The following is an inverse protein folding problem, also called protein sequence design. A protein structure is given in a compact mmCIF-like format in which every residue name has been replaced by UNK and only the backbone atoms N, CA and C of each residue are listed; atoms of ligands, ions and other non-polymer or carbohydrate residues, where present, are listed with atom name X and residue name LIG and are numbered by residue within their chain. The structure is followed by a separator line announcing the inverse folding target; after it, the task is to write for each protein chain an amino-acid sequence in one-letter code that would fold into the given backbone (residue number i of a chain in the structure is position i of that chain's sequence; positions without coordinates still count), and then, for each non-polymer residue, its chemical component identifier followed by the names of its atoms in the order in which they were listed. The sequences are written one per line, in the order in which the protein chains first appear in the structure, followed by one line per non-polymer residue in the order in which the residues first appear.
data_IF_204780689734
#
_entry.id   IF_204780689734
#
_cell.length_a   1.000
_cell.length_b   1.000
_cell.length_c   1.000
_cell.angle_alpha   90.00
_cell.angle_beta   90.00
_cell.angle_gamma   90.00
#
_symmetry.space_group_name_H-M   'P 1'
#
loop_
_entity.id
_entity.type
_entity.pdbx_description
1 polymer ?
#
# COMPACT_ATOMS: atom_id res chain seq x y z
N UNK A 1 24.58 -5.66 -31.20
CA UNK A 1 24.51 -5.67 -29.95
C UNK A 1 23.96 -6.85 -28.92
N UNK A 2 24.55 -6.74 -28.13
CA UNK A 2 24.65 -7.95 -27.26
C UNK A 2 23.68 -8.42 -26.60
N UNK A 3 23.31 -9.65 -26.62
CA UNK A 3 22.23 -9.93 -25.72
C UNK A 3 22.28 -9.56 -24.24
N UNK A 4 22.76 -9.15 -23.68
CA UNK A 4 23.23 -9.01 -22.08
C UNK A 4 22.54 -7.37 -22.16
N UNK A 5 22.97 -6.71 -22.97
CA UNK A 5 22.55 -5.22 -23.24
C UNK A 5 21.38 -5.06 -23.53
N UNK A 6 20.83 -6.02 -24.29
CA UNK A 6 19.12 -5.64 -24.71
C UNK A 6 18.53 -6.18 -23.34
N UNK A 7 18.50 -7.70 -22.88
CA UNK A 7 17.89 -7.63 -21.61
C UNK A 7 18.11 -6.83 -20.84
N UNK A 8 19.12 -6.19 -20.70
CA UNK A 8 19.29 -4.90 -19.42
C UNK A 8 18.12 -3.97 -19.72
N UNK A 9 17.96 -3.35 -21.03
CA UNK A 9 17.28 -2.57 -21.83
C UNK A 9 15.92 -2.54 -21.50
N UNK A 10 15.48 -3.83 -21.63
CA UNK A 10 13.77 -4.59 -21.60
C UNK A 10 13.61 -4.07 -20.31
N UNK A 11 14.22 -4.92 -19.16
CA UNK A 11 14.45 -5.04 -17.97
C UNK A 11 13.74 -3.66 -17.15
N UNK A 12 15.02 -2.26 -17.71
CA UNK A 12 14.65 -1.03 -17.20
C UNK A 12 13.77 -0.31 -17.40
N UNK A 13 13.19 -0.84 -18.92
CA UNK A 13 12.06 0.27 -19.30
C UNK A 13 10.73 -0.56 -18.23
N UNK A 14 10.76 -1.65 -18.27
CA UNK A 14 9.80 -2.73 -17.34
C UNK A 14 9.42 -1.73 -16.06
N UNK A 15 10.54 -1.49 -15.32
CA UNK A 15 10.56 -1.08 -13.99
C UNK A 15 10.70 -0.04 -13.92
N UNK A 16 11.06 1.25 -15.24
CA UNK A 16 9.80 2.67 -15.41
C UNK A 16 8.63 2.67 -15.15
N UNK A 17 8.07 1.41 -15.91
CA UNK A 17 6.95 1.28 -16.12
C UNK A 17 6.09 1.24 -14.74
N UNK A 18 6.68 0.51 -14.35
CA UNK A 18 5.96 0.07 -12.71
C UNK A 18 5.95 1.01 -11.64
N UNK A 19 7.14 2.18 -12.11
CA UNK A 19 7.39 3.17 -11.01
C UNK A 19 6.23 3.94 -11.67
N UNK A 20 5.79 4.35 -12.95
CA UNK A 20 4.54 5.34 -13.55
C UNK A 20 3.30 5.16 -12.81
N UNK A 21 3.03 3.63 -13.20
CA UNK A 21 1.89 3.27 -12.44
C UNK A 21 1.55 3.38 -11.20
N UNK A 22 2.71 2.98 -10.23
CA UNK A 22 3.08 3.41 -8.64
C UNK A 22 2.46 4.64 -8.63
N UNK A 23 3.78 5.56 -8.90
CA UNK A 23 3.56 6.72 -8.96
C UNK A 23 1.86 7.64 -9.20
N UNK A 24 1.62 7.43 -10.32
CA UNK A 24 -0.08 8.40 -10.55
C UNK A 24 -0.27 7.68 -9.61
N UNK A 25 -0.79 6.78 -9.28
CA UNK A 25 -1.95 5.98 -8.02
C UNK A 25 -1.34 6.71 -7.07
N UNK A 26 -0.44 6.68 -6.59
CA UNK A 26 0.34 7.40 -5.46
C UNK A 26 -0.48 8.96 -5.78
N UNK A 27 -0.12 9.84 -6.64
CA UNK A 27 -0.49 11.00 -6.86
C UNK A 27 -1.59 11.66 -6.94
N UNK A 28 -2.23 10.57 -7.62
CA UNK A 28 -3.95 11.12 -7.53
C UNK A 28 -4.37 10.94 -5.87
N UNK A 29 -4.28 10.05 -5.30
CA UNK A 29 -4.61 9.71 -3.81
C UNK A 29 -3.70 10.86 -2.82
N UNK A 30 -2.56 10.90 -2.99
CA UNK A 30 -1.83 12.50 -2.71
C UNK A 30 -2.12 13.63 -2.64
N UNK A 31 -2.84 14.46 -3.93
CA UNK A 31 -3.36 15.33 -4.15
C UNK A 31 -5.01 15.22 -3.71
N UNK A 32 -5.77 14.65 -3.69
CA UNK A 32 -7.14 14.51 -3.19
C UNK A 32 -6.57 14.80 -1.21
N UNK A 33 -5.90 13.68 -1.19
CA UNK A 33 -5.71 13.79 0.82
C UNK A 33 -4.90 14.97 1.57
N UNK A 34 -3.66 15.43 0.76
CA UNK A 34 -2.62 16.30 0.92
C UNK A 34 -3.25 18.17 0.51
N UNK A 35 -3.45 17.99 -0.64
CA UNK A 35 -3.97 19.13 -0.85
C UNK A 35 -5.89 19.38 -0.76
N UNK A 36 -5.83 19.11 0.46
CA UNK A 36 -7.78 19.56 0.81
C UNK A 36 -8.77 19.71 -0.20
N UNK A 37 -8.52 18.10 -1.07
CA UNK A 37 -9.76 18.39 -2.31
C UNK A 37 -10.71 17.37 -1.56
N UNK A 38 -10.42 16.67 -0.89
CA UNK A 38 -11.28 15.78 0.03
C UNK A 38 -12.60 16.28 0.87
N UNK A 39 -11.69 17.54 1.30
CA UNK A 39 -12.79 18.62 2.83
C UNK A 39 -13.36 19.07 1.22
N UNK A 40 -12.81 19.41 0.15
CA UNK A 40 -13.93 20.80 -0.53
C UNK A 40 -14.98 19.92 -0.91
N UNK A 41 -14.72 18.48 -1.66
CA UNK A 41 -15.94 17.42 -1.69
C UNK A 41 -17.03 16.70 -0.55
N UNK A 42 -16.32 17.61 0.62
CA UNK A 42 -17.61 16.84 1.59
C UNK A 42 -16.54 15.78 2.16
N UNK A 43 -15.73 15.05 1.81
CA UNK A 43 -14.79 13.69 2.75
C UNK A 43 -14.78 13.46 3.91
N UNK A 44 -15.22 12.81 4.77
CA UNK A 44 -14.80 12.86 6.36
C UNK A 44 -13.95 12.12 6.18
N UNK A 45 -12.75 12.04 7.33
CA UNK A 45 -12.06 11.04 8.13
C UNK A 45 -12.29 10.84 9.17
N UNK A 46 -12.36 9.25 9.43
CA UNK A 46 -12.80 9.00 11.02
C UNK A 46 -11.32 8.36 11.24
N UNK A 47 -11.31 8.14 13.06
CA UNK A 47 -10.31 7.60 13.61
C UNK A 47 -8.92 8.13 13.74
N UNK A 48 -8.87 9.30 12.95
CA UNK A 48 -7.35 10.09 12.87
C UNK A 48 -6.68 9.88 14.42
N UNK A 49 -6.85 10.11 15.49
CA UNK A 49 -6.29 10.47 16.88
C UNK A 49 -5.87 8.36 17.18
N UNK A 50 -6.84 8.42 17.33
CA UNK A 50 -7.24 6.45 17.96
C UNK A 50 -5.83 6.11 16.44
N UNK A 51 -5.83 6.13 15.33
CA UNK A 51 -4.82 5.14 14.65
C UNK A 51 -2.97 5.91 14.59
N UNK A 52 -3.29 7.30 14.65
CA UNK A 52 -1.84 7.87 15.01
C UNK A 52 -1.19 7.49 16.42
N UNK A 53 -2.06 7.77 16.85
CA UNK A 53 -1.70 7.59 18.72
C UNK A 53 -1.00 6.22 19.09
N UNK A 54 -1.76 5.14 18.52
CA UNK A 54 -1.44 3.78 18.53
C UNK A 54 -0.35 3.15 17.55
N UNK A 55 -0.56 4.08 16.12
CA UNK A 55 0.90 3.40 15.42
C UNK A 55 2.17 4.07 16.22
N UNK A 56 2.12 5.52 16.56
CA UNK A 56 3.48 6.04 17.35
C UNK A 56 3.97 5.14 18.28
N UNK A 57 2.63 4.89 19.36
CA UNK A 57 3.34 3.99 20.28
C UNK A 57 4.03 2.93 19.94
N UNK A 58 3.47 2.32 18.85
CA UNK A 58 4.09 0.75 18.65
C UNK A 58 5.24 0.86 18.03
N UNK A 59 5.22 2.01 17.37
CA UNK A 59 6.97 2.34 16.98
C UNK A 59 8.23 2.69 17.97
N UNK A 60 7.34 3.08 18.65
CA UNK A 60 8.18 3.63 19.89
C UNK A 60 8.07 2.24 21.02
N UNK A 61 7.66 1.25 20.90
CA UNK A 61 7.94 0.09 21.72
C UNK A 61 8.71 -0.71 21.06
N UNK A 62 8.80 -0.79 19.67
CA UNK A 62 10.09 -1.48 18.80
C UNK A 62 11.17 -0.77 19.49
N UNK A 63 11.17 0.66 19.14
CA UNK A 63 12.69 1.34 19.59
C UNK A 63 13.03 1.37 20.66
N UNK A 64 12.06 1.16 22.08
CA UNK A 64 12.62 1.08 23.03
C UNK A 64 12.83 -0.36 23.97
N UNK A 65 12.37 -1.46 22.87
CA UNK A 65 12.25 -2.52 23.30
C UNK A 65 11.17 -2.70 24.29
N UNK A 66 10.25 -2.19 24.44
CA UNK A 66 9.17 -1.82 25.29
C UNK A 66 7.87 -2.29 24.51
N UNK A 67 7.65 -4.06 25.32
CA UNK A 67 6.32 -4.49 24.57
C UNK A 67 4.80 -3.69 24.87
N UNK A 68 4.67 -3.65 26.50
CA UNK A 68 3.77 -2.48 26.88
C UNK A 68 2.67 -1.85 26.39
N UNK A 69 3.69 -0.91 25.09
CA UNK A 69 3.15 0.17 23.98
C UNK A 69 2.44 -0.74 23.09
N UNK A 70 2.57 -2.12 23.02
CA UNK A 70 1.44 -2.66 22.04
C UNK A 70 -0.13 -2.95 22.79
N UNK A 71 -0.32 -2.20 23.96
CA UNK A 71 -2.09 -2.37 24.47
C UNK A 71 -2.23 -1.33 24.37
N UNK A 72 -2.41 -0.78 23.90
CA UNK A 72 -2.91 0.06 23.38
C UNK A 72 -3.43 -0.04 22.09
N UNK A 73 -4.87 0.63 21.82
CA UNK A 73 -5.94 -0.05 20.80
C UNK A 73 -5.37 -1.80 20.57
N UNK A 74 -5.53 -2.67 21.49
CA UNK A 74 -5.19 -3.99 20.80
C UNK A 74 -6.39 -4.54 20.39
N UNK A 75 -7.64 -4.33 20.00
CA UNK A 75 -8.14 -4.94 19.27
C UNK A 75 -7.98 -5.48 18.22
N UNK A 76 -7.04 -4.56 17.31
CA UNK A 76 -6.49 -5.12 15.76
C UNK A 76 -5.62 -5.81 16.19
N UNK A 77 -5.04 -6.50 15.27
CA UNK A 77 -3.36 -6.54 15.20
C UNK A 77 -2.54 -5.42 14.97
N UNK A 78 -0.91 -5.94 15.59
CA UNK A 78 -0.24 -5.04 15.73
C UNK A 78 0.52 -4.69 14.36
N UNK A 79 0.47 -4.99 13.15
CA UNK A 79 0.98 -5.12 12.39
C UNK A 79 0.99 -3.87 11.40
N UNK A 80 -0.25 -3.08 11.05
CA UNK A 80 -0.64 -1.72 10.67
C UNK A 80 -0.41 -0.68 10.99
N UNK A 81 -0.79 -0.97 12.45
CA UNK A 81 -0.46 -0.12 13.55
C UNK A 81 1.30 0.30 13.23
N UNK A 82 1.94 -0.24 13.45
CA UNK A 82 3.75 -0.82 13.53
C UNK A 82 4.00 0.02 12.23
N UNK A 83 3.48 0.00 10.75
CA UNK A 83 3.95 0.32 9.52
C UNK A 83 3.65 1.46 9.80
N UNK A 84 2.33 1.71 10.41
CA UNK A 84 1.80 3.51 10.63
C UNK A 84 2.86 4.19 10.82
N UNK A 85 3.23 3.93 12.14
CA UNK A 85 4.00 4.49 13.15
C UNK A 85 5.04 4.58 12.91
N UNK A 86 6.00 3.38 12.24
CA UNK A 86 7.23 3.85 11.41
C UNK A 86 7.21 4.60 10.32
N UNK A 87 6.35 4.97 9.77
CA UNK A 87 6.15 5.57 8.33
C UNK A 87 5.85 7.08 9.01
N UNK A 88 4.87 7.40 10.03
CA UNK A 88 4.85 8.68 10.74
C UNK A 88 6.46 9.18 11.47
N UNK A 89 7.03 8.53 12.08
CA UNK A 89 8.46 8.55 12.61
C UNK A 89 9.42 8.85 11.33
N UNK A 90 9.15 7.98 10.55
CA UNK A 90 10.42 8.21 9.19
C UNK A 90 9.86 9.91 8.38
N UNK A 91 8.55 10.45 8.65
CA UNK A 91 7.68 11.64 7.56
C UNK A 91 7.46 12.87 8.65
N UNK A 92 6.91 12.25 10.02
CA UNK A 92 7.10 13.82 11.00
C UNK A 92 8.01 14.87 11.12
N UNK A 93 9.03 14.46 10.94
CA UNK A 93 9.84 15.69 10.90
C UNK A 93 10.24 16.47 9.70
N UNK A 94 9.22 16.14 8.72
CA UNK A 94 8.98 17.40 8.07
C UNK A 94 7.50 17.59 7.47
N UNK A 95 6.53 16.70 8.13
CA UNK A 95 5.27 17.17 7.25
C UNK A 95 4.53 17.29 8.59
N UNK A 96 4.94 17.25 9.77
CA UNK A 96 4.00 16.45 10.83
C UNK A 96 2.98 15.49 11.00
N UNK A 97 2.48 15.13 11.82
CA UNK A 97 2.28 13.39 12.12
C UNK A 97 1.02 13.18 10.87
N UNK A 98 0.06 14.19 11.20
CA UNK A 98 -1.06 14.03 10.07
C UNK A 98 -0.75 13.72 8.64
N UNK A 99 0.00 14.59 8.47
CA UNK A 99 -0.08 14.46 6.71
C UNK A 99 1.39 13.50 6.62
N UNK A 100 2.39 13.11 7.25
CA UNK A 100 3.27 11.47 8.01
C UNK A 100 2.15 10.56 7.64
N UNK A 101 1.09 10.33 8.50
CA UNK A 101 0.13 9.00 7.93
C UNK A 101 -0.36 9.21 7.01
N UNK A 102 -0.77 10.02 6.39
CA UNK A 102 -1.36 10.54 4.67
C UNK A 102 -0.43 10.05 3.98
N UNK A 103 0.64 10.11 3.91
CA UNK A 103 1.88 9.78 2.76
C UNK A 103 1.83 8.46 3.33
N UNK A 104 1.94 7.94 4.25
CA UNK A 104 2.18 6.30 4.27
C UNK A 104 0.86 5.41 3.49
N UNK A 105 0.24 5.93 3.95
CA UNK A 105 -1.28 5.54 3.48
C UNK A 105 -1.64 5.87 1.84
N UNK A 106 -0.75 6.59 1.17
CA UNK A 106 -1.45 6.76 -0.07
C UNK A 106 -0.29 5.43 -0.65
N UNK A 107 1.49 6.09 -0.12
CA UNK A 107 2.22 4.78 -0.75
C UNK A 107 1.43 3.25 -0.71
N UNK A 108 0.79 3.41 0.48
CA UNK A 108 0.43 1.63 0.62
C UNK A 108 -1.28 1.34 -0.40
N UNK A 109 -1.25 2.32 -0.73
CA UNK A 109 -2.71 2.18 -1.56
C UNK A 109 -2.67 2.53 -2.84
N UNK A 110 -1.20 3.23 -3.34
CA UNK A 110 -0.81 2.82 -4.74
C UNK A 110 -0.12 1.32 -4.83
N UNK A 111 0.62 0.74 -3.95
CA UNK A 111 1.28 -0.25 -4.15
C UNK A 111 0.01 -1.29 -4.25
N UNK A 112 -1.34 -1.00 -4.07
CA UNK A 112 -2.40 -1.67 -4.00
C UNK A 112 -2.99 -1.82 -5.49
N UNK A 113 -3.25 -0.59 -5.90
CA UNK A 113 -3.01 -0.38 -7.50
C UNK A 113 -1.99 -1.25 -8.49
N UNK A 114 -1.03 -1.31 -8.07
CA UNK A 114 -0.01 -1.87 -8.79
C UNK A 114 0.12 -3.66 -8.32
N UNK A 115 -0.46 -4.07 -7.29
CA UNK A 115 -0.83 -5.62 -7.06
C UNK A 115 -2.30 -5.63 -8.35
N UNK A 116 -2.90 -5.14 -8.24
CA UNK A 116 -3.93 -5.39 -8.72
C UNK A 116 -3.92 -5.13 -10.45
N UNK A 117 -2.49 -4.26 -10.99
CA UNK A 117 -2.49 -4.42 -12.55
C UNK A 117 -1.72 -5.67 -12.80
N UNK A 118 -0.87 -6.69 -11.45
CA UNK A 118 -0.38 -7.46 -11.59
C UNK A 118 -0.90 -8.67 -11.56
N UNK A 119 -2.34 -8.78 -10.98
CA UNK A 119 -3.40 -9.94 -10.78
C UNK A 119 -3.83 -9.50 -12.44
N UNK A 120 -4.27 -8.58 -12.57
CA UNK A 120 -5.23 -8.58 -14.41
C UNK A 120 -4.05 -8.93 -15.77
N UNK A 121 -3.07 -8.87 -15.12
CA UNK A 121 -1.65 -9.01 -16.33
C UNK A 121 -1.64 -10.55 -15.90
N UNK A 122 -1.13 -11.50 -14.92
CA UNK A 122 -1.42 -12.92 -15.11
C UNK A 122 -2.74 -13.07 -15.66
N UNK A 123 -3.76 -13.12 -15.78
CA UNK A 123 -5.61 -13.51 -15.51
C UNK A 123 -5.43 -13.12 -17.02
N UNK A 124 -5.01 -12.22 -17.76
CA UNK A 124 -6.13 -11.42 -19.02
C UNK A 124 -4.55 -10.50 -19.90
N UNK A 125 -3.14 -10.94 -19.60
CA UNK A 125 -2.71 -10.04 -20.36
C UNK A 125 -2.30 -8.66 -20.02
N UNK A 126 -1.19 -7.95 -20.33
CA UNK A 126 -1.01 -6.65 -20.20
C UNK A 126 -1.98 -5.69 -20.34
N UNK A 127 -2.97 -6.06 -20.89
CA UNK A 127 -4.17 -4.92 -21.29
C UNK A 127 -5.14 -5.03 -20.48
N UNK A 128 -5.24 -6.20 -19.69
CA UNK A 128 -6.26 -6.29 -18.88
C UNK A 128 -5.66 -5.67 -17.34
N UNK A 129 -4.68 -6.40 -17.41
CA UNK A 129 -3.90 -5.45 -15.90
C UNK A 129 -3.74 -3.71 -16.26
N UNK A 130 -3.86 -3.17 -16.99
CA UNK A 130 -4.06 -1.40 -17.40
C UNK A 130 -5.27 -1.33 -16.94
N UNK A 131 -6.73 -1.91 -17.07
CA UNK A 131 -7.67 -1.47 -17.26
C UNK A 131 -8.26 -1.81 -15.99
N UNK A 132 -7.56 -2.73 -14.94
CA UNK A 132 -8.40 -2.78 -13.72
C UNK A 132 -7.58 -2.00 -12.97
N UNK A 133 -6.10 -1.68 -13.14
CA UNK A 133 -5.37 -0.45 -12.33
C UNK A 133 -6.01 0.75 -12.25
N UNK A 134 -6.37 0.74 -13.89
CA UNK A 134 -7.08 2.34 -14.20
C UNK A 134 -8.46 2.51 -13.46
N UNK A 135 -8.98 1.16 -13.57
CA UNK A 135 -10.45 1.60 -12.92
C UNK A 135 -9.89 1.58 -11.37
N UNK A 136 -9.08 1.11 -10.71
CA UNK A 136 -9.03 1.09 -8.98
C UNK A 136 -8.41 2.81 -8.87
N UNK A 137 -7.39 3.16 -9.76
CA UNK A 137 -7.09 4.37 -9.27
C UNK A 137 -7.52 5.58 -9.47
N UNK A 138 -8.27 5.44 -10.22
CA UNK A 138 -9.17 6.68 -10.44
C UNK A 138 -10.54 6.40 -9.75
N UNK A 139 -10.96 5.15 -9.18
CA UNK A 139 -12.04 5.09 -8.69
C UNK A 139 -12.37 5.73 -7.41
N UNK A 140 -13.64 6.55 -7.43
CA UNK A 140 -14.04 7.96 -6.31
C UNK A 140 -13.89 7.09 -4.97
N UNK A 141 -14.55 5.89 -4.73
CA UNK A 141 -14.11 5.46 -3.55
C UNK A 141 -13.28 5.15 -3.13
N UNK A 142 -12.28 3.80 -4.32
CA UNK A 142 -11.17 3.48 -3.89
C UNK A 142 -10.42 4.99 -3.14
N UNK A 143 -9.94 6.29 -3.78
CA UNK A 143 -9.49 7.12 -3.62
C UNK A 143 -10.09 7.76 -1.83
N UNK A 144 -11.16 7.76 -1.63
CA UNK A 144 -11.88 8.14 -0.67
C UNK A 144 -11.52 7.27 0.48
N UNK A 145 -11.58 5.53 0.11
CA UNK A 145 -11.01 4.47 1.29
C UNK A 145 -9.50 4.66 1.56
N UNK A 146 -8.73 5.64 0.91
CA UNK A 146 -7.45 5.88 1.03
C UNK A 146 -6.78 5.95 2.93
N UNK A 147 -7.97 6.63 3.35
CA UNK A 147 -7.96 6.91 4.93
C UNK A 147 -8.28 6.03 5.76
N UNK A 148 -8.93 4.82 5.14
CA UNK A 148 -9.57 3.61 6.01
C UNK A 148 -8.35 3.35 7.32
N UNK A 149 -7.26 3.46 7.34
CA UNK A 149 -6.42 3.57 8.09
C UNK A 149 -5.58 1.83 8.07
N UNK A 150 -6.50 1.15 8.93
CA UNK A 150 -5.78 -0.12 9.04
C UNK A 150 -6.30 -0.82 8.04
N UNK A 151 -7.37 -0.57 7.15
CA UNK A 151 -8.19 -1.36 6.08
C UNK A 151 -7.38 -0.95 4.55
N UNK A 152 -6.47 0.01 4.86
CA UNK A 152 -5.73 0.05 3.65
C UNK A 152 -4.75 -1.00 3.66
N UNK A 153 -4.07 -1.33 4.77
CA UNK A 153 -2.91 -2.54 5.20
C UNK A 153 -3.51 -3.74 5.08
N UNK A 154 -4.69 -3.92 5.55
CA UNK A 154 -5.43 -5.01 5.01
C UNK A 154 -5.37 -5.52 3.30
N UNK A 155 -5.76 -4.73 2.75
CA UNK A 155 -6.14 -4.33 1.44
C UNK A 155 -4.89 -4.88 0.43
N UNK A 156 -3.64 -4.13 0.97
CA UNK A 156 -2.10 -4.28 0.19
C UNK A 156 -2.19 -6.02 0.57
N UNK A 157 -1.99 -6.21 1.74
CA UNK A 157 -1.75 -7.73 2.10
C UNK A 157 -2.97 -8.96 1.14
N UNK A 158 -3.98 -8.60 1.67
CA UNK A 158 -4.96 -9.31 1.08
C UNK A 158 -4.73 -9.46 -0.69
N UNK A 159 -4.64 -8.31 -1.11
CA UNK A 159 -4.42 -8.09 -2.97
C UNK A 159 -2.86 -8.93 -2.95
N UNK A 160 -1.70 -8.23 -2.41
CA UNK A 160 -0.97 -9.27 -2.85
C UNK A 160 -0.91 -10.90 -2.58
N UNK A 161 -1.74 -11.39 -1.64
CA UNK A 161 -2.38 -12.97 -1.23
C UNK A 161 -3.04 -13.32 -2.50
N UNK A 162 -3.95 -12.57 -3.18
CA UNK A 162 -4.70 -12.79 -4.34
C UNK A 162 -3.29 -13.14 -5.57
N UNK A 163 -2.89 -11.80 -5.75
CA UNK A 163 -1.42 -11.77 -6.64
C UNK A 163 -0.60 -13.21 -7.06
N UNK A 164 -0.11 -13.83 -5.76
CA UNK A 164 0.22 -14.88 -5.72
C UNK A 164 0.26 -16.46 -5.74
N UNK A 165 -1.36 -15.96 -5.63
CA UNK A 165 -2.26 -17.30 -6.22
C UNK A 165 -2.34 -17.42 -7.29
N UNK A 166 -2.37 -16.27 -8.12
CA UNK A 166 -2.76 -15.97 -9.70
C UNK A 166 -1.29 -16.02 -10.71
N UNK A 167 -0.29 -15.83 -9.78
CA UNK A 167 1.10 -15.99 -10.62
C UNK A 167 1.74 -17.05 -11.21
N UNK A 168 1.20 -17.41 -12.36
CA UNK A 168 1.79 -18.48 -13.60
C UNK A 168 3.49 -19.10 -13.40
N UNK A 169 4.21 -18.09 -12.98
CA UNK A 169 5.46 -18.14 -12.67
C UNK A 169 6.33 -18.40 -11.84
N UNK A 170 5.84 -19.40 -10.87
CA UNK A 170 6.29 -19.85 -9.59
C UNK A 170 5.81 -21.01 -9.57
N UNK A 171 6.76 -22.12 -8.89
CA UNK A 171 6.71 -23.36 -7.90
C UNK A 171 5.11 -23.08 -7.42
N UNK A 172 4.22 -24.44 -7.12
CA UNK A 172 3.37 -24.50 -6.80
C UNK A 172 3.24 -24.30 -5.21
N UNK A 173 3.99 -25.20 -4.48
CA UNK A 173 4.86 -24.88 -2.97
C UNK A 173 5.00 -23.31 -2.95
N UNK A 174 5.94 -22.71 -3.32
CA UNK A 174 6.18 -21.57 -3.56
C UNK A 174 5.08 -20.26 -3.46
N UNK A 175 4.00 -20.64 -4.81
CA UNK A 175 2.46 -19.79 -4.53
C UNK A 175 2.00 -20.10 -3.41
N UNK A 176 1.79 -21.06 -2.93
CA UNK A 176 1.08 -21.60 -1.88
C UNK A 176 1.51 -20.96 -0.27
N UNK A 177 2.71 -20.94 -0.06
CA UNK A 177 3.55 -20.22 1.15
C UNK A 177 3.09 -19.05 0.94
N UNK A 178 3.77 -17.90 -0.54
CA UNK A 178 3.44 -16.61 -0.19
C UNK A 178 2.18 -16.36 -0.20
N UNK A 179 1.03 -16.70 -0.88
CA UNK A 179 -0.60 -16.47 -0.57
C UNK A 179 -0.99 -16.87 1.14
N UNK A 180 -0.23 -17.64 1.51
CA UNK A 180 -0.53 -18.35 2.89
C UNK A 180 -0.55 -17.11 3.51
N UNK A 181 1.31 -16.70 3.69
CA UNK A 181 1.82 -15.94 4.37
C UNK A 181 1.33 -14.19 4.26
N UNK A 182 0.94 -13.59 2.72
CA UNK A 182 0.40 -12.60 2.94
C UNK A 182 -0.97 -12.48 3.04
N UNK A 183 -1.62 -13.49 3.27
CA UNK A 183 -3.12 -13.75 3.54
C UNK A 183 -3.18 -14.12 5.10
N UNK A 184 -2.49 -14.19 5.52
CA UNK A 184 -1.97 -14.06 6.94
C UNK A 184 -1.16 -12.93 7.76
N UNK A 185 -1.05 -11.59 7.17
CA UNK A 185 -0.58 -10.36 7.55
C UNK A 185 -1.57 -9.52 7.18
N UNK A 186 -2.51 -9.92 6.85
CA UNK A 186 -3.74 -8.99 6.18
C UNK A 186 -4.66 -9.31 7.33
#
# INVERSE_FOLDING_TARGET
MSAKLFAFTVHKERMFFYFVLFFISFTVRLFFWFFRVSSFIGWGIYDIQTYINAGKSYAQGLIQLDLEKFGVNCEHPPLAKLILGLGIYAFSPLLGDFKAAIMVLCIVSGLTAVLVYFIGASLGGERAGLIAWGLLTFDPYVIHWTVAWLDVFVNVFMTASFFFMVKKDMTVYKRWILAGLFGGLS
#
